data_IF_238022326782
#
_entry.id   IF_238022326782
#
_cell.length_a   1.000
_cell.length_b   1.000
_cell.length_c   1.000
_cell.angle_alpha   90.00
_cell.angle_beta   90.00
_cell.angle_gamma   90.00
#
_symmetry.space_group_name_H-M   'P 1'
#
loop_
_entity.id
_entity.type
_entity.pdbx_description
1 polymer ?
#
# COMPACT_ATOMS: atom_id res chain seq x y z
N UNK A 1 -14.49 19.07 1.06
CA UNK A 1 -13.45 19.05 1.17
C UNK A 1 -12.07 18.77 0.34
N UNK A 2 -10.82 19.59 0.42
CA UNK A 2 -10.12 19.60 -1.03
C UNK A 2 -9.05 18.78 -0.29
N UNK A 3 -7.98 18.38 -1.08
CA UNK A 3 -6.90 17.31 -0.96
C UNK A 3 -5.99 18.17 0.32
N UNK A 4 -5.98 19.36 0.36
CA UNK A 4 -5.01 20.25 1.46
C UNK A 4 -5.59 20.39 2.69
N UNK A 5 -7.20 20.37 2.36
CA UNK A 5 -7.42 20.25 3.87
C UNK A 5 -7.59 19.14 4.41
N UNK A 6 -7.45 18.27 3.86
CA UNK A 6 -7.19 16.51 4.50
C UNK A 6 -6.21 16.67 5.14
N UNK A 7 -5.06 17.13 4.14
CA UNK A 7 -3.51 17.07 4.35
C UNK A 7 -3.63 17.70 6.26
N UNK A 8 -3.77 18.44 6.01
CA UNK A 8 -4.05 19.85 6.65
C UNK A 8 -4.48 19.37 8.09
N UNK A 9 -5.69 18.64 7.94
CA UNK A 9 -6.24 18.02 9.21
C UNK A 9 -5.11 16.50 9.81
N UNK A 10 -4.73 16.05 8.70
CA UNK A 10 -3.85 14.96 9.41
C UNK A 10 -2.28 15.82 10.24
N UNK A 11 -2.05 16.54 9.58
CA UNK A 11 -0.50 17.36 9.88
C UNK A 11 -1.44 18.50 11.58
N UNK A 12 -2.50 18.40 11.57
CA UNK A 12 -3.15 18.95 13.20
C UNK A 12 -3.04 17.79 14.04
N UNK A 13 -3.18 16.88 13.88
CA UNK A 13 -3.02 15.35 14.94
C UNK A 13 -3.94 14.21 14.69
N UNK A 14 -5.12 14.63 13.61
CA UNK A 14 -5.90 13.88 13.27
C UNK A 14 -5.42 12.35 12.18
N UNK A 15 -5.45 11.13 13.04
CA UNK A 15 -5.41 10.00 11.64
C UNK A 15 -6.87 9.71 10.94
N UNK A 16 -6.45 8.73 10.19
CA UNK A 16 -6.90 8.66 9.04
C UNK A 16 -8.34 7.82 9.36
N UNK A 17 -8.43 7.17 10.17
CA UNK A 17 -10.44 7.20 10.53
C UNK A 17 -11.03 8.40 10.84
N UNK A 18 -10.44 9.42 12.04
CA UNK A 18 -10.59 10.71 12.52
C UNK A 18 -11.18 11.31 11.05
N UNK A 19 -10.51 11.24 9.88
CA UNK A 19 -10.82 11.91 8.76
C UNK A 19 -11.91 11.13 7.96
N UNK A 20 -11.75 10.02 7.85
CA UNK A 20 -12.93 9.35 7.05
C UNK A 20 -14.42 9.75 8.02
N UNK A 21 -14.58 9.80 9.64
CA UNK A 21 -15.25 10.33 10.00
C UNK A 21 -15.91 11.60 9.61
N UNK A 22 -15.33 12.35 9.41
CA UNK A 22 -15.42 13.80 8.96
C UNK A 22 -16.05 13.53 7.48
N UNK A 23 -15.58 12.84 6.24
CA UNK A 23 -15.90 12.88 5.35
C UNK A 23 -17.42 12.19 5.44
N UNK A 24 -17.41 10.94 5.95
CA UNK A 24 -18.93 10.45 5.91
C UNK A 24 -19.65 11.19 6.55
N UNK A 25 -19.92 12.04 7.43
CA UNK A 25 -20.96 13.06 7.92
C UNK A 25 -20.96 14.23 6.92
N UNK A 26 -20.09 14.84 6.29
CA UNK A 26 -20.09 16.06 5.08
C UNK A 26 -20.71 15.23 4.01
N UNK A 27 -20.63 14.07 3.74
CA UNK A 27 -21.54 13.29 2.49
C UNK A 27 -23.11 13.11 3.39
N UNK A 28 -22.84 12.47 4.23
CA UNK A 28 -24.17 11.84 4.76
C UNK A 28 -25.16 13.42 5.07
N UNK A 29 -24.28 14.62 5.33
CA UNK A 29 -25.64 15.45 5.90
C UNK A 29 -25.52 17.15 4.70
N UNK A 30 -24.59 16.72 3.85
CA UNK A 30 -24.55 17.90 2.58
C UNK A 30 -24.36 18.76 2.94
N UNK A 31 -23.38 19.26 4.00
CA UNK A 31 -22.65 20.46 4.98
C UNK A 31 -21.58 20.67 5.35
N UNK A 32 -20.92 22.01 4.89
CA UNK A 32 -19.48 22.09 5.46
C UNK A 32 -19.60 21.78 6.96
N UNK A 33 -18.36 22.27 7.40
CA UNK A 33 -18.00 21.75 8.96
C UNK A 33 -17.64 23.47 9.54
N UNK A 34 -17.83 23.44 10.27
CA UNK A 34 -17.11 24.53 11.41
C UNK A 34 -15.71 23.53 12.06
N UNK A 35 -14.80 24.67 12.66
CA UNK A 35 -13.60 24.06 13.16
C UNK A 35 -13.70 23.13 14.30
N UNK A 36 -15.17 23.64 14.80
CA UNK A 36 -15.67 23.09 15.80
C UNK A 36 -16.17 21.64 16.26
N UNK A 37 -17.17 21.79 15.07
CA UNK A 37 -18.04 20.66 14.77
C UNK A 37 -17.11 19.45 13.89
N UNK A 38 -16.13 19.75 13.15
CA UNK A 38 -14.86 18.99 12.97
C UNK A 38 -14.42 18.28 14.41
N UNK A 39 -14.13 18.85 14.78
CA UNK A 39 -13.06 18.08 16.29
C UNK A 39 -14.22 17.32 16.86
N UNK A 40 -15.40 17.60 17.27
CA UNK A 40 -16.38 16.84 17.71
C UNK A 40 -16.89 15.63 16.51
N UNK A 41 -16.53 15.86 15.52
CA UNK A 41 -17.72 14.54 14.08
C UNK A 41 -15.98 13.79 13.83
N UNK A 42 -14.90 14.06 14.02
CA UNK A 42 -13.55 13.37 13.64
C UNK A 42 -13.58 12.10 15.00
N UNK A 43 -14.21 12.43 15.91
CA UNK A 43 -14.16 11.40 17.45
C UNK A 43 -12.84 11.00 17.29
N UNK A 44 -11.87 12.20 18.04
CA UNK A 44 -10.23 12.47 18.21
C UNK A 44 -10.48 12.16 19.38
N UNK A 45 -9.70 11.87 20.72
CA UNK A 45 -9.46 11.66 22.10
C UNK A 45 -9.00 13.18 22.27
N UNK A 46 -8.71 14.24 21.51
CA UNK A 46 -8.19 15.37 22.05
C UNK A 46 -8.69 16.43 21.63
N UNK A 47 -9.67 16.94 21.57
CA UNK A 47 -10.76 18.00 20.76
C UNK A 47 -10.28 18.95 20.53
N UNK A 48 -10.14 20.03 21.98
CA UNK A 48 -8.73 21.04 21.91
C UNK A 48 -7.41 21.41 21.63
N UNK A 49 -7.00 20.04 22.00
CA UNK A 49 -5.67 19.95 21.34
C UNK A 49 -5.67 20.10 19.77
N UNK A 50 -6.19 19.09 19.33
CA UNK A 50 -6.56 19.01 17.63
C UNK A 50 -6.95 20.64 16.95
N UNK A 51 -7.75 21.69 17.82
CA UNK A 51 -8.11 22.78 17.65
C UNK A 51 -6.71 23.63 17.39
N UNK A 52 -6.41 23.43 18.31
CA UNK A 52 -5.28 24.33 18.85
C UNK A 52 -4.04 24.55 17.85
N UNK A 53 -3.92 22.79 17.93
CA UNK A 53 -2.64 22.21 16.78
C UNK A 53 -3.16 22.91 15.36
N UNK A 54 -4.32 22.61 14.96
CA UNK A 54 -4.93 23.29 13.50
C UNK A 54 -4.78 24.74 13.49
N UNK A 55 -5.24 25.76 14.48
CA UNK A 55 -4.90 27.31 14.58
C UNK A 55 -3.50 27.45 14.68
N UNK A 56 -2.60 26.91 15.50
CA UNK A 56 -1.16 26.91 15.18
C UNK A 56 -0.37 26.41 13.81
N UNK A 57 -1.01 25.92 12.56
CA UNK A 57 -0.14 25.41 11.64
C UNK A 57 -0.09 26.72 10.69
N UNK A 58 0.98 27.35 10.43
CA UNK A 58 1.23 27.79 9.37
C UNK A 58 0.66 27.63 7.82
N UNK A 59 -0.04 28.03 7.17
CA UNK A 59 -0.46 27.40 6.49
C UNK A 59 -0.06 27.38 5.20
N UNK A 60 0.79 29.10 5.08
CA UNK A 60 1.48 29.30 3.83
C UNK A 60 2.60 28.06 3.85
N UNK A 61 3.49 27.59 4.75
CA UNK A 61 4.73 26.48 4.74
C UNK A 61 3.99 24.96 4.22
N UNK A 62 2.91 24.96 4.87
CA UNK A 62 2.16 23.97 4.66
C UNK A 62 1.92 23.10 3.28
N UNK A 63 1.37 24.62 2.94
CA UNK A 63 1.04 24.14 1.17
C UNK A 63 2.51 24.36 0.19
N UNK A 64 3.04 24.70 0.88
CA UNK A 64 4.70 24.59 -0.18
C UNK A 64 5.02 23.28 0.12
N UNK A 65 4.97 22.56 1.21
CA UNK A 65 5.14 21.35 1.67
C UNK A 65 4.54 20.05 1.01
N UNK A 66 3.16 20.53 0.99
CA UNK A 66 1.79 20.15 0.04
C UNK A 66 2.17 19.41 -1.56
N UNK A 67 2.56 20.78 -1.95
CA UNK A 67 2.44 20.78 -3.77
C UNK A 67 4.06 20.55 -4.12
N UNK A 68 4.52 19.99 -3.35
CA UNK A 68 6.34 19.11 -3.85
C UNK A 68 5.95 17.89 -4.22
N UNK A 69 4.92 16.98 -4.12
CA UNK A 69 4.46 15.58 -4.76
C UNK A 69 2.79 16.39 -5.39
N UNK A 70 2.50 15.57 -6.13
CA UNK A 70 0.88 15.65 -7.15
C UNK A 70 -0.16 14.56 -5.91
N UNK A 71 -1.21 14.79 -5.45
CA UNK A 71 -1.55 13.97 -4.56
C UNK A 71 -3.34 13.24 -5.24
N UNK A 72 -3.70 12.10 -4.51
CA UNK A 72 -5.14 11.55 -5.09
C UNK A 72 -5.22 11.49 -3.93
N UNK A 73 -6.86 11.69 -3.42
CA UNK A 73 -7.71 11.74 -2.42
C UNK A 73 -8.83 10.56 -2.52
N UNK A 74 -9.33 10.31 -1.76
CA UNK A 74 -10.31 9.34 -1.76
C UNK A 74 -12.23 9.92 -2.06
N UNK A 75 -11.72 11.17 -2.16
CA UNK A 75 -12.47 11.85 -2.80
C UNK A 75 -12.70 11.49 -4.39
N UNK A 76 -11.14 11.91 -5.20
CA UNK A 76 -10.95 11.96 -6.43
C UNK A 76 -11.91 10.59 -7.05
N UNK A 77 -12.40 10.89 -8.46
CA UNK A 77 -12.61 9.80 -9.01
C UNK A 77 -12.23 8.46 -10.03
N UNK A 78 -10.59 8.82 -9.82
CA UNK A 78 -9.98 8.43 -9.93
C UNK A 78 -9.32 7.15 -8.88
N UNK A 79 -9.53 7.25 -7.71
CA UNK A 79 -9.48 6.87 -6.38
C UNK A 79 -10.08 5.21 -6.91
N UNK A 80 -8.77 3.94 -6.86
CA UNK A 80 -9.25 2.81 -6.65
C UNK A 80 -10.46 2.43 -5.53
N UNK A 81 -11.79 1.89 -6.51
CA UNK A 81 -12.71 1.21 -5.49
C UNK A 81 -12.37 -0.04 -4.57
N UNK A 82 -11.24 -0.85 -5.40
CA UNK A 82 -10.99 -2.09 -4.33
C UNK A 82 -10.08 -1.47 -3.39
N UNK A 83 -9.86 -0.34 -3.47
CA UNK A 83 -8.75 0.80 -1.91
C UNK A 83 -9.40 1.04 -1.34
N UNK A 84 -11.08 1.62 -1.73
CA UNK A 84 -12.01 2.38 -1.08
C UNK A 84 -12.29 1.51 -0.29
N UNK A 85 -13.06 0.00 -0.51
CA UNK A 85 -14.08 -0.65 0.23
C UNK A 85 -13.15 -1.39 1.51
N UNK A 86 -11.76 -1.17 1.43
CA UNK A 86 -10.83 -1.90 2.91
C UNK A 86 -11.27 -1.35 4.05
N UNK A 87 -11.24 -1.81 5.21
CA UNK A 87 -11.95 -0.74 6.74
C UNK A 87 -11.22 0.21 7.03
N UNK A 88 -10.13 0.14 6.56
CA UNK A 88 -9.46 1.62 6.76
C UNK A 88 -8.46 2.36 5.66
N UNK A 89 -9.06 2.98 4.73
CA UNK A 89 -8.81 2.92 3.14
C UNK A 89 -8.05 4.54 3.68
N UNK A 90 -6.78 4.80 2.13
CA UNK A 90 -6.25 5.88 3.32
C UNK A 90 -6.53 6.89 2.48
N UNK A 91 -6.87 8.12 3.15
CA UNK A 91 -7.91 9.13 3.13
C UNK A 91 -6.75 10.40 1.78
N UNK A 92 -5.70 10.48 1.72
CA UNK A 92 -5.13 10.58 0.87
C UNK A 92 -3.26 10.07 0.20
N UNK A 93 -3.02 10.05 -0.85
CA UNK A 93 -2.36 9.52 -1.35
C UNK A 93 -1.09 10.57 -1.73
N UNK A 94 -0.08 10.61 -1.41
CA UNK A 94 0.92 11.26 -2.68
C UNK A 94 1.70 10.38 -4.05
N UNK A 95 1.74 10.66 -4.68
CA UNK A 95 2.27 9.90 -5.83
C UNK A 95 3.52 9.93 -6.35
N UNK A 96 4.39 9.93 -7.45
CA UNK A 96 4.99 9.98 -8.35
C UNK A 96 5.02 8.75 -9.55
N UNK A 97 4.70 9.29 -10.89
CA UNK A 97 4.37 8.48 -11.93
C UNK A 97 3.03 8.01 -12.38
N UNK A 98 3.10 7.22 -13.33
CA UNK A 98 1.48 7.24 -14.03
C UNK A 98 0.27 6.82 -12.88
N UNK A 99 -0.87 7.15 -12.76
CA UNK A 99 -2.03 6.96 -12.50
C UNK A 99 -2.42 6.15 -13.10
N UNK A 100 -2.31 6.00 -14.25
CA UNK A 100 -3.10 4.86 -15.13
C UNK A 100 -2.87 3.12 -14.76
N UNK A 101 -2.13 3.18 -14.09
CA UNK A 101 -1.61 1.76 -13.70
C UNK A 101 -2.73 1.41 -12.71
N UNK A 102 -3.42 2.24 -12.24
CA UNK A 102 -4.49 1.97 -10.89
C UNK A 102 -5.32 1.53 -11.80
N UNK A 103 -6.13 1.68 -13.21
CA UNK A 103 -7.19 1.26 -13.85
C UNK A 103 -6.54 -0.14 -14.09
N UNK A 104 -5.34 -1.08 -14.58
CA UNK A 104 -5.21 -2.44 -14.44
C UNK A 104 -5.82 -3.42 -13.55
N UNK A 105 -5.89 -4.48 -13.56
CA UNK A 105 -5.43 -5.57 -12.97
C UNK A 105 -4.64 -5.49 -12.21
N UNK A 106 -4.45 -6.17 -10.86
CA UNK A 106 -3.07 -5.69 -9.91
C UNK A 106 -3.18 -7.10 -9.11
N UNK A 107 -1.83 -7.73 -8.86
CA UNK A 107 -1.38 -8.80 -8.17
C UNK A 107 -0.55 -7.99 -7.24
N UNK A 108 -0.59 -7.92 -5.76
CA UNK A 108 0.17 -8.35 -4.79
C UNK A 108 1.18 -8.98 -4.70
N UNK A 109 2.15 -8.77 -4.45
CA UNK A 109 3.51 -9.46 -4.09
C UNK A 109 4.03 -9.31 -2.81
N UNK A 110 4.37 -10.09 -2.08
CA UNK A 110 4.91 -9.98 -0.49
C UNK A 110 5.64 -11.05 -0.62
N UNK A 111 6.78 -10.93 0.86
CA UNK A 111 7.87 -11.65 1.59
C UNK A 111 8.57 -11.41 2.25
N UNK A 112 9.93 -12.35 2.66
CA UNK A 112 10.99 -12.12 3.40
C UNK A 112 11.66 -10.86 2.95
N UNK A 113 12.14 -10.04 4.13
CA UNK A 113 13.02 -9.30 3.58
C UNK A 113 14.62 -9.82 2.95
N UNK A 114 14.76 -10.99 4.19
CA UNK A 114 15.83 -11.99 3.82
C UNK A 114 15.58 -12.87 2.97
N UNK A 115 14.97 -13.04 1.67
CA UNK A 115 15.38 -13.74 0.84
C UNK A 115 15.62 -14.46 0.57
N UNK A 116 15.91 -16.04 0.24
CA UNK A 116 16.92 -16.73 -0.34
C UNK A 116 16.63 -16.51 -1.81
N UNK A 117 17.88 -17.30 -2.54
CA UNK A 117 18.16 -17.02 -4.05
C UNK A 117 16.68 -17.96 -4.58
N UNK A 118 16.36 -19.18 -3.78
CA UNK A 118 15.27 -20.02 -4.33
C UNK A 118 13.93 -19.55 -4.28
N UNK A 119 14.10 -18.54 -3.38
CA UNK A 119 12.29 -17.67 -2.96
C UNK A 119 12.38 -16.69 -4.18
N UNK A 120 13.63 -16.04 -4.58
CA UNK A 120 13.97 -15.03 -5.44
C UNK A 120 13.62 -15.26 -6.68
N UNK A 121 13.94 -16.76 -7.28
CA UNK A 121 14.25 -17.24 -8.54
C UNK A 121 12.58 -17.73 -8.66
N UNK A 122 11.76 -18.17 -7.37
CA UNK A 122 10.21 -18.73 -7.67
C UNK A 122 9.65 -17.01 -8.00
N UNK A 123 10.12 -16.24 -7.48
CA UNK A 123 8.96 -15.04 -7.79
C UNK A 123 9.31 -15.18 -9.03
N UNK A 124 10.45 -14.96 -9.83
CA UNK A 124 10.44 -14.26 -11.13
C UNK A 124 10.23 -14.98 -12.17
N UNK A 125 10.06 -16.35 -11.63
CA UNK A 125 9.44 -17.95 -12.41
C UNK A 125 8.46 -17.20 -12.73
N UNK A 126 7.20 -16.97 -11.57
CA UNK A 126 5.92 -17.04 -11.41
C UNK A 126 5.70 -15.48 -11.94
N UNK A 127 6.17 -14.44 -11.88
CA UNK A 127 5.73 -13.34 -12.53
C UNK A 127 6.46 -13.33 -14.23
N UNK A 128 7.23 -13.86 -14.65
CA UNK A 128 7.38 -14.21 -15.99
C UNK A 128 6.67 -15.02 -16.94
N UNK A 129 5.92 -15.80 -15.90
CA UNK A 129 4.22 -16.85 -16.50
C UNK A 129 3.41 -15.68 -16.58
N UNK A 130 2.99 -15.07 -15.82
CA UNK A 130 1.94 -13.89 -15.67
C UNK A 130 1.79 -13.49 -17.22
N UNK A 131 2.94 -13.24 -17.90
CA UNK A 131 2.67 -12.74 -19.03
C UNK A 131 2.58 -10.94 -18.83
N UNK A 132 2.60 -10.74 -17.85
CA UNK A 132 2.39 -9.32 -17.81
C UNK A 132 0.78 -8.79 -17.63
N UNK A 133 -0.11 -9.90 -17.38
CA UNK A 133 -1.28 -9.28 -17.54
C UNK A 133 -1.56 -8.62 -16.19
N UNK A 134 -0.65 -8.97 -15.16
CA UNK A 134 -1.24 -8.16 -13.80
C UNK A 134 -0.20 -6.75 -13.84
N UNK A 135 -0.61 -5.84 -13.52
CA UNK A 135 0.86 -4.75 -12.49
C UNK A 135 1.04 -5.44 -11.25
N UNK A 136 2.11 -5.42 -10.80
CA UNK A 136 2.89 -6.05 -9.79
C UNK A 136 3.30 -4.86 -8.80
N UNK A 137 1.87 -5.14 -7.47
CA UNK A 137 1.83 -4.10 -6.67
C UNK A 137 3.29 -4.61 -5.38
N UNK A 138 3.84 -4.46 -4.93
CA UNK A 138 4.78 -4.80 -3.69
C UNK A 138 5.55 -3.31 -2.91
N UNK A 139 6.02 -3.68 -2.09
CA UNK A 139 6.42 -2.64 -0.55
C UNK A 139 7.97 -1.66 -1.20
N UNK A 140 8.61 -2.26 -2.15
CA UNK A 140 10.25 -1.94 -2.27
C UNK A 140 11.10 -2.31 -0.98
N UNK A 141 10.73 -3.26 -0.40
CA UNK A 141 11.55 -3.64 0.80
C UNK A 141 12.70 -4.47 0.30
N UNK A 142 13.51 -5.04 0.89
CA UNK A 142 14.60 -5.84 0.48
C UNK A 142 14.21 -7.39 0.24
N UNK A 143 15.01 -7.79 -0.33
CA UNK A 143 14.23 -9.31 -0.93
C UNK A 143 13.07 -9.71 -1.49
N UNK A 144 11.78 -10.20 -1.24
CA UNK A 144 10.73 -10.73 -2.12
C UNK A 144 10.39 -8.96 -2.99
N UNK A 145 10.02 -8.15 -2.41
CA UNK A 145 9.55 -7.14 -3.08
C UNK A 145 10.01 -6.65 -4.31
N UNK A 146 11.48 -6.64 -3.67
CA UNK A 146 12.40 -5.83 -4.39
C UNK A 146 12.93 -7.05 -5.71
N UNK A 147 12.56 -8.15 -5.34
CA UNK A 147 12.91 -9.31 -6.49
C UNK A 147 11.68 -9.33 -7.45
N UNK A 148 10.25 -8.82 -6.86
CA UNK A 148 9.39 -8.75 -7.55
C UNK A 148 9.01 -7.53 -8.79
N UNK A 149 9.51 -6.78 -8.09
CA UNK A 149 9.58 -5.26 -9.11
C UNK A 149 10.69 -5.70 -10.50
N UNK A 150 11.76 -6.12 -10.09
CA UNK A 150 12.51 -6.60 -10.71
C UNK A 150 12.08 -7.68 -12.04
N UNK A 151 11.34 -8.29 -11.46
CA UNK A 151 10.59 -9.13 -12.25
C UNK A 151 9.96 -8.67 -13.29
N UNK A 152 9.16 -8.00 -12.76
CA UNK A 152 7.92 -7.13 -13.77
C UNK A 152 8.76 -6.42 -14.57
N UNK A 153 9.70 -5.14 -14.30
CA UNK A 153 10.49 -4.44 -14.90
C UNK A 153 11.26 -5.41 -16.25
N UNK A 154 11.97 -6.39 -15.48
CA UNK A 154 12.55 -7.38 -16.90
C UNK A 154 12.05 -7.83 -18.29
N UNK A 155 10.43 -8.39 -17.82
CA UNK A 155 9.40 -8.65 -18.35
C UNK A 155 8.79 -7.53 -19.14
N UNK A 156 9.09 -6.26 -19.38
CA UNK A 156 8.96 -5.41 -19.40
C UNK A 156 7.33 -4.89 -19.38
N UNK A 157 6.74 -5.84 -18.00
CA UNK A 157 5.48 -5.48 -17.30
C UNK A 157 5.48 -3.83 -16.60
N UNK A 158 4.41 -3.59 -15.80
CA UNK A 158 4.11 -2.61 -14.81
C UNK A 158 4.29 -2.57 -13.08
N UNK A 159 4.50 -1.78 -12.83
CA UNK A 159 4.92 -2.31 -10.97
C UNK A 159 4.10 -0.80 -10.70
N UNK A 160 3.32 -1.25 -9.38
CA UNK A 160 3.12 -0.29 -8.23
C UNK A 160 4.18 -0.47 -6.81
N UNK A 161 4.89 0.49 -6.53
CA UNK A 161 5.63 0.61 -5.02
C UNK A 161 4.74 1.34 -4.04
N UNK A 162 4.15 1.27 -3.12
CA UNK A 162 3.86 1.58 -2.42
C UNK A 162 4.63 1.81 -1.13
N UNK A 163 4.91 2.69 -0.75
CA UNK A 163 6.08 2.97 0.33
C UNK A 163 5.98 3.55 1.54
N UNK A 164 6.36 3.27 3.11
CA UNK A 164 6.61 3.77 4.56
C UNK A 164 6.83 5.10 4.82
N UNK A 165 7.14 5.93 3.46
CA UNK A 165 7.64 7.11 4.07
C UNK A 165 7.29 8.20 3.03
N UNK A 166 7.78 9.53 3.19
CA UNK A 166 8.09 10.17 2.00
C UNK A 166 8.97 9.46 0.35
N UNK A 167 8.08 10.37 -0.39
CA UNK A 167 8.50 10.02 -1.76
C UNK A 167 9.82 10.41 -2.26
N UNK A 168 10.51 11.76 -1.30
CA UNK A 168 11.61 12.18 -1.41
C UNK A 168 12.86 11.17 -0.54
N UNK A 169 12.45 10.00 0.25
CA UNK A 169 12.83 9.45 1.60
C UNK A 169 12.99 8.19 0.71
N UNK A 170 14.30 7.67 1.19
CA UNK A 170 15.13 5.95 0.51
C UNK A 170 15.14 5.26 1.64
N UNK A 171 14.02 4.43 1.63
CA UNK A 171 14.18 2.67 2.53
C UNK A 171 13.60 1.49 1.38
N UNK A 172 14.76 1.17 2.10
CA UNK A 172 15.56 0.80 2.43
C UNK A 172 17.27 1.43 1.25
N UNK A 173 18.03 2.11 2.29
CA UNK A 173 19.14 3.31 1.09
C UNK A 173 19.52 2.31 -0.68
N UNK A 174 19.48 1.16 -0.63
CA UNK A 174 20.29 0.33 -1.50
C UNK A 174 19.25 0.03 -2.59
N UNK A 175 17.74 0.43 -2.69
CA UNK A 175 16.95 0.50 -3.37
C UNK A 175 16.72 1.47 -4.24
N UNK A 176 17.69 3.18 -3.82
CA UNK A 176 17.47 4.38 -4.24
C UNK A 176 17.08 4.30 -5.72
N UNK A 177 18.11 3.57 -6.17
CA UNK A 177 17.74 3.62 -7.88
C UNK A 177 16.62 2.85 -8.56
N UNK A 178 16.07 1.73 -7.83
CA UNK A 178 14.63 1.15 -7.75
C UNK A 178 13.76 2.21 -8.24
N UNK A 179 13.72 2.67 -6.92
CA UNK A 179 12.70 3.83 -6.07
C UNK A 179 12.66 4.77 -7.33
N UNK A 180 13.77 5.45 -7.84
CA UNK A 180 13.98 6.49 -9.24
C UNK A 180 13.25 6.34 -10.29
N UNK A 181 13.78 4.61 -10.49
CA UNK A 181 13.37 4.31 -12.12
C UNK A 181 11.57 4.15 -12.12
N UNK A 182 10.99 3.56 -10.75
CA UNK A 182 10.13 3.27 -10.90
C UNK A 182 8.71 4.57 -10.47
N UNK A 183 9.30 5.63 -9.94
CA UNK A 183 8.80 7.29 -9.64
C UNK A 183 8.79 7.82 -11.07
N UNK A 184 9.67 7.19 -12.27
CA UNK A 184 9.98 8.15 -13.50
C UNK A 184 8.90 7.43 -14.38
N UNK A 185 9.14 5.95 -14.28
CA UNK A 185 8.27 4.64 -15.73
C UNK A 185 7.21 4.15 -15.45
N UNK A 186 6.79 4.38 -14.02
CA UNK A 186 5.91 3.35 -13.70
C UNK A 186 5.04 4.58 -12.23
N UNK A 187 4.78 4.13 -11.31
CA UNK A 187 4.02 4.16 -10.31
C UNK A 187 4.72 4.11 -8.72
N UNK A 188 4.61 5.29 -7.85
CA UNK A 188 4.67 5.05 -6.74
C UNK A 188 3.80 5.76 -5.57
N UNK A 189 2.97 5.12 -4.81
CA UNK A 189 2.28 5.57 -3.51
C UNK A 189 2.60 5.78 -2.48
N UNK A 190 2.80 6.81 -1.54
CA UNK A 190 2.82 6.68 -0.25
C UNK A 190 1.56 7.94 0.27
N UNK A 191 1.43 7.38 1.59
CA UNK A 191 0.41 7.98 2.72
C UNK A 191 1.33 9.23 3.11
N UNK A 192 2.19 8.96 3.35
CA UNK A 192 3.48 10.06 4.08
C UNK A 192 3.89 11.20 2.98
N UNK A 193 3.82 12.38 4.06
CA UNK A 193 4.20 14.02 2.90
C UNK A 193 5.58 13.61 3.04
N UNK A 194 6.09 14.78 2.31
CA UNK A 194 7.72 14.74 2.00
C UNK A 194 8.59 15.34 3.32
N UNK A 195 9.32 14.21 2.89
CA UNK A 195 10.83 14.12 4.52
C UNK A 195 10.44 13.10 5.02
N UNK A 196 8.90 12.81 5.44
CA UNK A 196 8.63 11.25 6.27
C UNK A 196 9.63 10.28 6.43
N UNK A 197 9.99 10.04 7.35
CA UNK A 197 11.20 9.36 7.73
C UNK A 197 9.94 7.97 8.20
N UNK A 198 10.99 7.00 7.40
CA UNK A 198 10.57 5.54 7.43
C UNK A 198 10.00 4.58 8.63
N UNK A 199 9.02 4.83 10.10
CA UNK A 199 9.08 4.71 10.74
C UNK A 199 8.38 3.23 11.34
N UNK A 200 8.53 2.21 11.96
CA UNK A 200 8.37 0.64 12.53
C UNK A 200 6.55 0.82 11.84
N UNK A 201 5.78 1.60 12.57
CA UNK A 201 4.39 1.51 12.39
C UNK A 201 4.16 1.64 10.96
N UNK A 202 4.91 2.64 9.95
CA UNK A 202 4.88 2.76 8.44
C UNK A 202 3.76 1.59 7.92
N UNK A 203 5.08 0.65 8.15
CA UNK A 203 4.72 -0.54 7.78
C UNK A 203 3.98 -1.17 7.35
N UNK A 204 3.19 -1.98 8.04
CA UNK A 204 1.68 -2.49 8.86
C UNK A 204 0.98 -1.14 7.77
N UNK A 205 0.91 0.03 8.40
CA UNK A 205 -0.29 0.74 7.78
C UNK A 205 -0.17 0.86 6.06
N UNK A 206 1.41 0.70 5.43
CA UNK A 206 1.04 0.75 4.25
C UNK A 206 0.55 -0.85 3.42
N UNK A 207 1.00 -1.74 4.20
CA UNK A 207 0.92 -3.08 3.42
C UNK A 207 -0.92 -3.33 3.21
N UNK A 208 -1.91 -2.39 3.95
CA UNK A 208 -3.34 -2.71 3.91
C UNK A 208 -3.08 -1.97 2.31
N UNK A 209 -2.79 -0.68 1.64
CA UNK A 209 -2.47 -0.22 0.68
C UNK A 209 -2.33 -1.16 -0.59
N UNK A 210 -1.56 -2.10 -0.24
CA UNK A 210 -0.56 -3.40 -1.30
C UNK A 210 -2.15 -3.87 -1.31
N UNK A 211 -2.46 -4.49 0.45
CA UNK A 211 -3.52 -5.35 -0.12
C UNK A 211 -4.55 -4.52 -0.78
N UNK A 212 -4.83 -3.82 -0.18
CA UNK A 212 -6.46 -3.25 -0.78
C UNK A 212 -6.21 -3.02 -2.13
N UNK A 213 -5.59 -2.36 -2.77
CA UNK A 213 -4.97 -2.06 -4.32
C UNK A 213 -5.58 -3.37 -5.34
N UNK A 214 -5.23 -4.47 -4.33
CA UNK A 214 -4.76 -5.94 -5.47
C UNK A 214 -6.09 -6.81 -5.17
N UNK A 215 -6.49 -7.51 -6.41
CA UNK A 215 -7.44 -8.15 -6.38
C UNK A 215 -7.06 -10.14 -5.71
N UNK A 216 -5.93 -10.27 -5.52
CA UNK A 216 -5.33 -10.95 -4.85
C UNK A 216 -3.69 -10.52 -4.56
N UNK A 217 -3.24 -11.92 -3.60
CA UNK A 217 -2.24 -11.63 -3.25
C UNK A 217 -1.31 -13.10 -2.97
N UNK A 218 -0.11 -12.76 -3.77
CA UNK A 218 1.00 -13.15 -3.95
C UNK A 218 2.13 -13.83 -2.76
N UNK A 219 2.32 -15.10 -1.96
CA UNK A 219 2.99 -14.79 -0.82
C UNK A 219 4.55 -15.53 -1.40
N UNK A 220 5.77 -14.91 -1.06
CA UNK A 220 6.42 -16.30 -1.03
C UNK A 220 7.52 -15.98 -0.14
N UNK A 221 8.44 -16.69 0.61
CA UNK A 221 8.40 -17.25 2.09
C UNK A 221 8.43 -16.42 3.03
N UNK A 222 7.07 -16.71 3.55
CA UNK A 222 6.81 -16.10 4.98
C UNK A 222 7.21 -16.73 5.89
N UNK A 223 7.86 -16.83 7.07
CA UNK A 223 8.02 -17.53 8.36
C UNK A 223 6.71 -16.76 9.18
N UNK A 224 6.20 -17.69 10.41
CA UNK A 224 5.32 -17.75 11.20
C UNK A 224 5.63 -16.07 11.81
N UNK A 225 4.72 -15.52 12.41
CA UNK A 225 4.30 -14.18 12.97
C UNK A 225 5.85 -13.16 12.06
N UNK A 226 5.40 -13.11 10.65
CA UNK A 226 5.99 -12.16 9.66
C UNK A 226 4.97 -10.78 9.25
N UNK A 227 5.62 -9.50 8.66
CA UNK A 227 4.84 -8.95 8.17
C UNK A 227 3.99 -9.54 7.28
N UNK A 228 4.61 -10.14 6.38
CA UNK A 228 3.65 -10.95 5.12
C UNK A 228 2.82 -11.23 4.96
N UNK A 229 2.83 -12.13 6.35
CA UNK A 229 1.94 -13.48 6.55
C UNK A 229 0.45 -12.70 7.57
N UNK A 230 0.93 -11.84 7.84
CA UNK A 230 -0.17 -10.34 8.58
C UNK A 230 -0.97 -9.64 7.14
N UNK A 231 -0.13 -9.39 6.27
CA UNK A 231 -0.43 -9.09 5.12
C UNK A 231 -1.26 -9.86 4.62
N UNK A 232 -1.36 -10.78 4.41
CA UNK A 232 -2.07 -12.25 3.80
C UNK A 232 -3.40 -12.54 4.84
N UNK A 233 -3.30 -12.66 6.12
CA UNK A 233 -4.36 -13.01 6.48
C UNK A 233 -5.38 -11.97 6.34
N UNK A 234 -4.84 -10.95 6.49
CA UNK A 234 -5.63 -9.55 6.78
C UNK A 234 -6.44 -9.36 4.49
N UNK A 235 -5.59 -9.54 4.13
CA UNK A 235 -5.95 -10.08 3.12
C UNK A 235 -7.49 -10.98 2.82
N UNK A 236 -7.30 -11.90 2.84
CA UNK A 236 -8.46 -12.92 3.37
C UNK A 236 -9.30 -12.29 3.92
N UNK A 237 -9.09 -11.82 5.63
CA UNK A 237 -10.35 -11.58 5.88
C UNK A 237 -11.13 -10.11 4.71
N UNK A 238 -10.35 -9.66 4.51
CA UNK A 238 -11.32 -8.37 3.13
C UNK A 238 -11.58 -9.20 1.89
N UNK A 239 -11.28 -10.39 1.58
CA UNK A 239 -12.28 -10.94 0.89
C UNK A 239 -11.06 -10.61 -0.71
N UNK A 240 -9.69 -10.87 -0.16
CA UNK A 240 -8.66 -10.94 -1.45
C UNK A 240 -8.64 -12.58 -1.53
N UNK A 241 -8.09 -13.07 -2.48
CA UNK A 241 -7.25 -14.35 -2.83
C UNK A 241 -5.77 -14.18 -2.30
N UNK A 242 -5.35 -15.23 -1.83
CA UNK A 242 -4.11 -15.60 -1.69
C UNK A 242 -3.38 -16.80 -1.93
N UNK A 243 -2.55 -16.23 -2.77
CA UNK A 243 -1.33 -17.16 -3.79
C UNK A 243 -0.07 -17.90 -2.60
N UNK A 244 -0.19 -19.13 -2.05
CA UNK A 244 0.81 -18.89 -1.61
C UNK A 244 2.23 -19.99 -2.42
N UNK A 245 2.98 -19.52 -2.29
CA UNK A 245 4.76 -20.18 -3.06
C UNK A 245 5.01 -21.07 -2.02
N UNK A 246 5.04 -22.34 -2.66
CA UNK A 246 5.58 -23.67 -0.79
C UNK A 246 7.02 -23.18 -1.19
N UNK A 247 7.42 -24.00 -0.22
CA UNK A 247 9.41 -24.01 -0.22
C UNK A 247 9.69 -24.92 0.57
N UNK A 248 10.93 -25.11 1.09
CA UNK A 248 11.53 -26.14 1.74
C UNK A 248 10.53 -26.12 3.18
N UNK A 249 10.53 -27.37 3.80
CA UNK A 249 9.96 -27.96 5.00
C UNK A 249 11.11 -27.86 6.11
N UNK A 250 12.51 -27.23 6.02
CA UNK A 250 13.52 -27.73 6.86
C UNK A 250 14.25 -26.20 7.14
N UNK A 251 14.14 -25.38 6.33
CA UNK A 251 14.71 -23.87 6.58
C UNK A 251 14.13 -22.80 7.10
N UNK A 252 13.01 -23.29 7.63
CA UNK A 252 11.74 -22.53 8.35
C UNK A 252 11.27 -21.66 7.81
N UNK A 253 11.53 -20.77 6.32
CA UNK A 253 11.87 -19.80 5.44
C UNK A 253 10.30 -19.51 4.96
N UNK A 254 9.36 -20.81 4.64
CA UNK A 254 8.37 -20.80 4.07
C UNK A 254 7.08 -21.49 5.45
N UNK A 255 7.41 -21.48 6.19
CA UNK A 255 6.40 -22.26 7.60
C UNK A 255 4.92 -21.35 7.22
N UNK A 256 4.80 -19.92 7.32
CA UNK A 256 4.38 -19.29 7.08
C UNK A 256 3.42 -19.15 5.60
N UNK A 257 4.03 -19.66 4.55
CA UNK A 257 3.04 -20.33 2.97
C UNK A 257 2.77 -21.69 3.42
N UNK A 258 3.09 -22.01 4.64
CA UNK A 258 2.65 -23.87 4.49
C UNK A 258 1.15 -23.40 5.50
N UNK A 259 1.44 -22.51 6.56
CA UNK A 259 0.10 -22.36 7.46
C UNK A 259 -0.81 -21.51 6.33
N UNK A 260 -0.68 -20.78 5.84
CA UNK A 260 -1.55 -19.81 4.99
C UNK A 260 -2.57 -21.21 3.88
N UNK A 261 -1.56 -22.33 3.28
CA UNK A 261 -2.43 -22.79 2.71
C UNK A 261 -3.13 -24.10 3.19
N UNK A 262 -2.93 -24.38 4.99
CA UNK A 262 -3.59 -25.08 5.90
C UNK A 262 -4.74 -23.97 6.28
N UNK A 263 -5.07 -22.60 5.85
CA UNK A 263 -5.87 -22.05 6.28
C UNK A 263 -6.62 -22.00 4.87
N UNK A 264 -6.33 -22.26 3.78
CA UNK A 264 -7.12 -22.16 2.48
C UNK A 264 -6.58 -21.52 1.53
N UNK A 265 -5.61 -20.66 1.35
CA UNK A 265 -4.88 -20.22 0.54
C UNK A 265 -4.40 -21.14 -0.92
N UNK A 266 -4.60 -20.51 -2.15
CA UNK A 266 -4.09 -21.76 -2.78
C UNK A 266 -2.48 -21.80 -2.92
N UNK A 267 -2.13 -23.25 -3.07
CA UNK A 267 -0.80 -23.26 -3.20
C UNK A 267 -0.48 -22.87 -4.63
N UNK A 268 0.76 -22.14 -4.69
CA UNK A 268 0.64 -22.08 -6.48
C UNK A 268 2.04 -22.26 -6.83
N UNK A 269 2.38 -23.04 -7.71
CA UNK A 269 3.74 -23.28 -8.52
C UNK A 269 4.25 -22.91 -9.69
N UNK A 270 2.68 -21.78 -9.96
CA UNK A 270 2.79 -21.56 -11.84
C UNK A 270 2.25 -20.44 -11.66
N UNK A 271 2.45 -19.29 -12.90
CA UNK A 271 1.56 -17.75 -13.00
C UNK A 271 0.38 -18.55 -13.54
N UNK A 272 -0.15 -19.23 -14.11
CA UNK A 272 -0.96 -20.12 -14.56
C UNK A 272 -2.30 -19.97 -13.46
N UNK A 273 -1.56 -20.90 -12.51
CA UNK A 273 -2.33 -21.10 -11.29
C UNK A 273 -2.88 -19.85 -10.75
N UNK A 274 -2.40 -19.11 -10.65
CA UNK A 274 -2.81 -17.25 -10.44
C UNK A 274 -3.99 -17.16 -11.36
N UNK A 275 -3.18 -16.75 -12.80
CA UNK A 275 -4.20 -16.41 -13.70
C UNK A 275 -5.83 -17.17 -13.86
N UNK A 276 -5.79 -18.44 -13.87
CA UNK A 276 -6.95 -19.63 -13.65
C UNK A 276 -8.11 -19.39 -13.02
N UNK A 277 -7.15 -18.24 -11.20
CA UNK A 277 -8.40 -18.34 -10.48
C UNK A 277 -8.87 -16.75 -10.68
N UNK A 278 -8.19 -15.93 -10.97
CA UNK A 278 -8.10 -14.02 -10.98
C UNK A 278 -9.10 -13.68 -12.50
N UNK A 279 -8.97 -14.75 -13.18
CA UNK A 279 -9.78 -14.08 -14.63
C UNK A 279 -10.40 -15.13 -15.53
N UNK A 280 -10.87 -16.07 -14.20
CA UNK A 280 -12.56 -17.11 -14.85
C UNK A 280 -13.69 -16.26 -14.45
#
# INVERSE_FOLDING_TARGET
>A
MNHFDIYKLKKAGLNNLNVINILNYQEKHQKSLSLRDIAVVSDCKNPLQFIENYKNLDSKTLRKEFTKFPSLSILDKEYPLSLKEIYNPPVLLFYQGDLSLLEKPKLAVVGSRDASSVGSKSVQKIINELNKRFVIVSGLARGIDTAAHLAALKNGGSTIAVIGCGLDTYYPKENQKLQDYIGKHHLILSEYGPQSQPLKFHFPERNRIIAGLCQGIMVAEAKMRSGSLITCERGMEEGRDVFAVPGSILDGKSDGCHHLIQEGAKCVTSGFDIVSELLN
#
